data_IF_699100071520
#
_entry.id   IF_699100071520
#
_cell.length_a   1.000
_cell.length_b   1.000
_cell.length_c   1.000
_cell.angle_alpha   90.00
_cell.angle_beta   90.00
_cell.angle_gamma   90.00
#
_symmetry.space_group_name_H-M   'P 1'
#
loop_
_entity.id
_entity.type
_entity.pdbx_description
1 polymer ?
#
# COMPACT_ATOMS: atom_id res chain seq x y z
N UNK A 1 -3.18 -16.10 -6.54
CA UNK A 1 -1.63 -16.42 -6.39
C UNK A 1 -1.57 -16.03 -5.08
N UNK A 2 -0.74 -16.76 -4.24
CA UNK A 2 -0.41 -16.26 -3.21
C UNK A 2 1.04 -15.81 -3.13
N UNK A 3 1.42 -15.79 -1.47
CA UNK A 3 3.04 -14.96 -1.50
C UNK A 3 4.13 -16.30 -2.82
N UNK A 4 4.58 -15.16 -3.39
CA UNK A 4 6.17 -15.97 -4.01
C UNK A 4 7.40 -15.84 -3.58
N UNK A 5 8.47 -16.68 -2.83
CA UNK A 5 9.32 -16.86 -2.46
C UNK A 5 10.53 -15.69 -2.95
N UNK A 6 10.15 -15.81 -4.07
CA UNK A 6 11.22 -15.20 -5.44
C UNK A 6 10.78 -14.03 -6.06
N UNK A 7 9.23 -13.74 -5.49
CA UNK A 7 8.80 -11.94 -5.90
C UNK A 7 9.55 -10.96 -5.55
N UNK A 8 9.74 -10.13 -6.43
CA UNK A 8 10.22 -8.56 -5.77
C UNK A 8 9.27 -7.36 -6.26
N UNK A 9 8.10 -7.79 -5.82
CA UNK A 9 6.99 -7.29 -5.07
C UNK A 9 6.81 -7.04 -4.11
N UNK A 10 6.49 -6.26 -3.03
CA UNK A 10 6.06 -6.75 -2.04
C UNK A 10 4.51 -6.05 -1.34
N UNK A 11 3.64 -7.21 -2.18
CA UNK A 11 2.18 -6.26 -1.70
C UNK A 11 1.86 -6.26 -0.13
N UNK A 12 1.60 -5.09 0.05
CA UNK A 12 1.02 -4.17 0.91
C UNK A 12 -0.69 -5.02 1.20
N UNK A 13 -0.51 -5.56 2.57
CA UNK A 13 -1.90 -6.00 2.52
C UNK A 13 -2.99 -5.55 3.21
N UNK A 14 -2.36 -4.58 4.32
CA UNK A 14 -3.03 -4.24 5.29
C UNK A 14 -2.07 -3.09 6.09
N UNK A 15 -3.06 -1.57 6.03
CA UNK A 15 -2.24 -0.68 6.87
C UNK A 15 -3.49 -0.31 7.91
N UNK A 16 -3.47 -0.14 9.38
CA UNK A 16 -4.53 0.10 10.16
C UNK A 16 -3.39 1.07 11.24
N UNK A 17 -4.49 1.63 11.31
CA UNK A 17 -4.59 2.53 12.76
C UNK A 17 -5.27 2.84 13.32
N UNK A 18 -5.36 2.51 14.87
CA UNK A 18 -6.70 2.72 15.97
C UNK A 18 -7.17 3.74 15.78
N UNK A 19 -8.59 4.29 16.08
CA UNK A 19 -9.53 5.18 15.79
C UNK A 19 -9.14 5.90 16.71
N UNK A 20 -8.76 5.90 17.71
CA UNK A 20 -8.10 6.82 19.43
C UNK A 20 -6.98 7.12 18.99
N UNK A 21 -6.60 6.92 18.12
CA UNK A 21 -4.94 7.34 17.11
C UNK A 21 -5.09 7.88 15.75
N UNK A 22 -5.86 7.72 15.32
CA UNK A 22 -6.40 8.53 13.62
C UNK A 22 -6.08 10.06 13.72
N UNK A 23 -6.27 11.00 12.61
CA UNK A 23 -5.40 12.23 12.47
C UNK A 23 -4.32 12.63 13.35
N UNK A 24 -3.70 11.81 13.98
CA UNK A 24 -2.25 12.31 14.66
C UNK A 24 -0.89 12.05 13.46
N UNK A 25 -1.29 12.03 12.27
CA UNK A 25 0.05 11.67 11.27
C UNK A 25 0.84 10.70 11.72
N UNK A 26 0.38 9.54 12.64
CA UNK A 26 1.01 8.52 12.92
C UNK A 26 0.85 7.16 11.59
N UNK A 27 -0.27 7.53 11.15
CA UNK A 27 -0.39 6.54 9.59
C UNK A 27 0.58 6.93 8.53
N UNK A 28 0.94 8.16 8.59
CA UNK A 28 2.32 8.58 7.56
C UNK A 28 3.41 8.24 8.03
N UNK A 29 3.91 8.65 9.15
CA UNK A 29 5.33 8.09 9.68
C UNK A 29 5.28 6.20 10.34
N UNK A 30 3.76 5.64 10.27
CA UNK A 30 4.38 4.17 9.71
C UNK A 30 4.47 4.05 8.65
N UNK A 31 3.53 4.25 7.54
CA UNK A 31 4.50 4.33 6.11
C UNK A 31 5.29 4.63 5.56
N UNK A 32 5.78 5.35 5.69
CA UNK A 32 7.33 6.23 5.81
C UNK A 32 8.08 5.42 6.30
N UNK A 33 8.00 4.51 7.62
CA UNK A 33 9.01 4.34 8.16
C UNK A 33 8.97 2.92 7.60
N UNK A 34 8.22 2.15 7.30
CA UNK A 34 7.95 0.98 6.50
C UNK A 34 8.78 1.44 5.15
N UNK A 35 7.86 2.36 4.01
CA UNK A 35 8.99 2.13 2.82
C UNK A 35 10.16 2.36 2.79
N UNK A 36 10.61 3.19 4.03
CA UNK A 36 12.35 3.20 4.32
C UNK A 36 13.02 2.02 4.59
N UNK A 37 12.27 1.19 5.52
CA UNK A 37 12.80 -0.33 5.48
C UNK A 37 13.11 -0.79 4.35
N UNK A 38 12.08 -0.53 3.29
CA UNK A 38 12.31 -1.52 2.25
C UNK A 38 13.12 -0.84 0.80
N UNK A 39 13.73 0.29 1.03
CA UNK A 39 14.75 0.63 0.19
C UNK A 39 15.68 0.12 0.31
N UNK A 40 16.39 -0.25 1.36
CA UNK A 40 17.55 -0.59 1.67
C UNK A 40 17.39 -2.28 1.46
N UNK A 41 16.27 -2.96 0.60
CA UNK A 41 16.53 -4.59 0.69
C UNK A 41 16.69 -4.37 -0.68
N UNK A 42 17.59 -5.08 -1.06
CA UNK A 42 17.99 -5.59 -2.86
C UNK A 42 17.23 -6.56 -3.23
N UNK A 43 16.35 -6.81 -2.28
CA UNK A 43 15.43 -7.99 -2.98
C UNK A 43 13.99 -7.29 -3.14
N UNK A 44 13.67 -6.06 -3.47
CA UNK A 44 12.44 -5.77 -3.46
C UNK A 44 12.57 -4.66 -4.48
N UNK A 45 11.50 -4.57 -5.35
CA UNK A 45 11.98 -3.51 -6.46
C UNK A 45 10.74 -2.48 -6.20
N UNK A 46 9.82 -2.92 -5.98
CA UNK A 46 8.29 -1.98 -5.52
C UNK A 46 7.68 -2.75 -4.84
N UNK A 47 6.84 -1.72 -4.15
CA UNK A 47 5.15 -2.19 -3.14
C UNK A 47 4.36 -1.93 -3.92
N UNK A 48 3.18 -3.14 -3.99
CA UNK A 48 2.09 -2.66 -4.29
C UNK A 48 0.35 -3.05 -3.69
N UNK A 49 -0.45 -2.64 -3.45
CA UNK A 49 -1.75 -2.27 -3.12
C UNK A 49 -2.56 -1.76 -3.92
N UNK A 50 -4.35 -2.00 -3.42
CA UNK A 50 -5.00 -1.54 -3.68
C UNK A 50 -5.57 -0.94 -2.56
N UNK A 51 -6.48 0.39 -3.12
CA UNK A 51 -6.58 1.36 -2.22
C UNK A 51 -8.27 1.38 -2.49
N UNK A 52 -9.23 2.24 -1.61
CA UNK A 52 -10.31 3.10 -2.44
C UNK A 52 -10.18 3.73 -2.41
N UNK A 53 -11.50 4.51 -3.49
CA UNK A 53 -11.25 5.79 -3.95
C UNK A 53 -10.31 7.13 -3.37
N UNK A 54 -11.22 6.97 -2.02
CA UNK A 54 -10.70 8.20 -0.79
C UNK A 54 -9.50 8.25 -0.58
N UNK A 55 -8.36 6.99 -0.67
CA UNK A 55 -7.17 7.03 0.02
C UNK A 55 -6.15 7.22 -1.09
N UNK A 56 -6.29 6.98 -2.45
CA UNK A 56 -5.76 7.34 -3.45
C UNK A 56 -4.73 8.67 -3.16
N UNK A 57 -5.09 9.51 -2.65
CA UNK A 57 -4.39 11.23 -2.48
C UNK A 57 -3.52 11.02 -1.43
N UNK A 58 -4.16 9.45 -0.52
CA UNK A 58 -2.73 8.99 0.34
C UNK A 58 -1.53 8.67 0.07
N UNK A 59 -2.26 8.01 -0.70
CA UNK A 59 -0.91 7.01 -1.69
C UNK A 59 0.10 7.61 -2.21
N UNK A 60 -0.76 8.70 -3.27
CA UNK A 60 -0.33 9.51 -3.96
C UNK A 60 1.13 10.12 -3.24
N UNK A 61 0.91 10.79 -1.98
CA UNK A 61 1.92 11.51 -1.10
C UNK A 61 2.88 10.84 -0.47
N UNK A 62 3.34 9.40 -1.05
CA UNK A 62 4.68 8.50 -0.70
C UNK A 62 4.56 7.79 -2.35
N UNK A 63 4.45 8.82 -3.01
CA UNK A 63 5.01 8.07 -4.53
C UNK A 63 4.19 7.27 -5.49
N UNK A 64 3.06 6.86 -4.66
CA UNK A 64 2.56 5.41 -5.32
C UNK A 64 1.81 6.01 -6.68
N UNK A 65 1.76 5.03 -8.05
CA UNK A 65 0.56 5.75 -9.08
C UNK A 65 -0.21 4.84 -9.17
N UNK A 66 -1.67 5.51 -9.26
CA UNK A 66 -2.43 5.11 -9.67
C UNK A 66 -3.06 3.91 -11.20
N UNK A 67 -2.69 3.02 -11.16
CA UNK A 67 -2.83 1.68 -12.02
C UNK A 67 -3.94 1.86 -13.06
N UNK A 68 -5.15 2.01 -12.23
CA UNK A 68 -6.59 1.76 -12.41
C UNK A 68 -7.62 1.44 -11.52
N UNK A 69 -8.86 0.46 -12.11
CA UNK A 69 -9.17 0.05 -11.57
C UNK A 69 -8.91 -1.50 -11.16
N UNK A 70 -8.92 -1.99 -9.75
CA UNK A 70 -8.40 -3.29 -9.41
C UNK A 70 -9.40 -4.27 -9.94
N UNK A 71 -9.00 -5.57 -10.29
CA UNK A 71 -9.96 -6.64 -10.84
C UNK A 71 -10.02 -7.53 -9.15
N UNK A 72 -9.81 -6.95 -8.64
CA UNK A 72 -9.85 -7.87 -6.74
C UNK A 72 -11.51 -7.33 -6.71
N UNK A 73 -11.86 -8.35 -6.68
CA UNK A 73 -13.44 -8.21 -6.04
C UNK A 73 -14.01 -8.70 -4.98
N UNK A 74 -12.78 -9.58 -4.27
CA UNK A 74 -13.00 -10.09 -3.07
C UNK A 74 -13.25 -9.74 -2.08
N UNK A 75 -12.69 -8.25 -1.83
CA UNK A 75 -13.10 -7.68 -0.87
C UNK A 75 -14.26 -5.89 -1.32
N UNK A 76 -15.34 -6.30 -1.80
CA UNK A 76 -16.02 -5.73 -2.74
C UNK A 76 -15.94 -4.62 -3.60
N UNK A 77 -16.45 -4.40 -4.51
CA UNK A 77 -15.89 -3.09 -5.35
C UNK A 77 -14.88 -1.40 -5.07
N UNK A 78 -14.86 -0.91 -6.60
CA UNK A 78 -14.26 0.51 -5.90
C UNK A 78 -12.94 0.25 -5.31
N UNK A 79 -11.99 -0.76 -5.57
CA UNK A 79 -10.46 -0.62 -5.22
C UNK A 79 -10.00 -0.32 -6.82
N UNK A 80 -8.83 0.69 -6.51
CA UNK A 80 -7.79 0.98 -7.46
C UNK A 80 -6.29 0.39 -7.56
N UNK A 81 -6.14 -0.66 -8.41
CA UNK A 81 -4.32 -0.77 -7.95
C UNK A 81 -3.64 0.71 -7.72
N UNK A 82 -2.13 0.27 -7.12
CA UNK A 82 -1.38 1.28 -6.72
C UNK A 82 -0.11 0.75 -6.91
N UNK A 83 1.13 0.86 -7.23
CA UNK A 83 2.22 0.44 -7.59
C UNK A 83 3.08 1.77 -7.17
#
# INVERSE_FOLDING_TARGET
VGHVPTGRTVCLHTLAISPKCQRTGLGRRLMAAYLERLKDDPTVDRVALIARAYLVPYYESFGFEKRGRSRCTRYGDGWYDMV
#
